data_IF_668178846973
#
_entry.id   IF_668178846973
#
_cell.length_a   1.000
_cell.length_b   1.000
_cell.length_c   1.000
_cell.angle_alpha   90.00
_cell.angle_beta   90.00
_cell.angle_gamma   90.00
#
_symmetry.space_group_name_H-M   'P 1'
#
loop_
_entity.id
_entity.type
_entity.pdbx_description
1 polymer ?
#
# COMPACT_ATOMS: atom_id res chain seq x y z
N UNK A 1 4.81 -22.27 34.84
CA UNK A 1 4.78 -22.53 33.60
C UNK A 1 5.73 -21.50 33.17
N UNK A 2 6.60 -21.56 33.06
CA UNK A 2 7.92 -20.85 32.95
C UNK A 2 7.80 -20.11 31.02
N UNK A 3 7.58 -19.34 30.87
CA UNK A 3 8.14 -18.30 29.68
C UNK A 3 9.24 -18.67 29.44
N UNK A 4 9.63 -19.54 28.17
CA UNK A 4 10.69 -19.68 27.36
C UNK A 4 11.22 -18.45 26.75
N UNK A 5 12.28 -17.89 27.36
CA UNK A 5 13.00 -16.33 27.12
C UNK A 5 13.09 -16.62 25.50
N UNK A 6 12.24 -16.05 24.97
CA UNK A 6 13.04 -16.27 22.88
C UNK A 6 14.50 -15.48 23.54
N UNK A 7 15.54 -16.66 23.08
CA UNK A 7 16.68 -16.46 22.37
C UNK A 7 16.59 -14.75 21.85
N UNK A 8 17.16 -14.06 22.49
CA UNK A 8 17.91 -12.35 22.04
C UNK A 8 19.11 -13.58 21.51
N UNK A 9 19.03 -13.65 20.20
CA UNK A 9 20.30 -14.03 19.63
C UNK A 9 20.20 -12.49 19.13
N UNK A 10 21.78 -12.07 19.92
CA UNK A 10 22.18 -10.91 19.77
C UNK A 10 22.60 -10.60 18.20
N UNK A 11 21.65 -9.14 17.72
CA UNK A 11 21.65 -9.31 16.28
C UNK A 11 22.87 -8.89 15.85
N UNK A 12 23.67 -10.10 15.66
CA UNK A 12 25.15 -9.67 14.98
C UNK A 12 25.73 -8.59 14.11
N UNK A 13 26.40 -7.41 14.38
CA UNK A 13 27.14 -6.64 13.63
C UNK A 13 26.56 -6.32 11.86
N UNK A 14 25.87 -5.56 11.77
CA UNK A 14 26.07 -5.59 10.18
C UNK A 14 24.48 -6.51 9.66
N UNK A 15 24.08 -7.02 10.61
CA UNK A 15 22.75 -7.78 9.82
C UNK A 15 21.95 -7.52 9.57
N UNK A 16 21.43 -5.66 10.76
CA UNK A 16 20.62 -4.84 10.04
C UNK A 16 20.62 -3.86 8.68
N UNK A 17 21.92 -3.92 7.95
CA UNK A 17 22.37 -3.60 7.22
C UNK A 17 22.20 -4.21 6.27
N UNK A 18 22.66 -5.60 6.05
CA UNK A 18 22.43 -6.57 5.08
C UNK A 18 21.54 -6.76 5.00
N UNK A 19 20.31 -6.71 5.59
CA UNK A 19 18.37 -6.90 5.60
C UNK A 19 18.50 -5.81 5.07
N UNK A 20 18.82 -4.55 4.93
CA UNK A 20 18.09 -3.63 4.27
C UNK A 20 18.82 -3.62 3.27
N UNK A 21 20.19 -3.88 2.80
CA UNK A 21 20.57 -4.36 1.30
C UNK A 21 19.93 -5.14 0.86
N UNK A 22 19.53 -6.13 1.28
CA UNK A 22 18.74 -7.41 0.20
C UNK A 22 17.31 -6.44 0.12
N UNK A 23 16.70 -6.25 1.26
CA UNK A 23 15.36 -5.70 0.92
C UNK A 23 15.44 -4.84 0.07
N UNK A 24 16.13 -3.51 0.09
CA UNK A 24 16.68 -2.35 -1.19
C UNK A 24 16.78 -3.03 -2.77
N UNK A 25 17.49 -4.57 -2.78
CA UNK A 25 17.47 -4.83 -4.18
C UNK A 25 16.36 -5.65 -4.61
N UNK A 26 15.35 -5.98 -3.92
CA UNK A 26 14.11 -6.57 -4.44
C UNK A 26 13.16 -4.79 -5.22
N UNK A 27 13.47 -4.12 -4.37
CA UNK A 27 12.65 -2.49 -4.50
C UNK A 27 13.33 -2.00 -6.22
N UNK A 28 14.80 -2.07 -6.14
CA UNK A 28 15.59 -1.81 -7.46
C UNK A 28 15.33 -2.62 -8.41
N UNK A 29 15.31 -3.73 -8.19
CA UNK A 29 14.68 -4.49 -8.97
C UNK A 29 13.55 -3.99 -9.99
N UNK A 30 12.62 -3.98 -9.30
CA UNK A 30 10.85 -3.23 -9.70
C UNK A 30 11.24 -2.07 -10.23
N UNK A 31 12.38 -1.00 -9.74
CA UNK A 31 12.61 -0.05 -10.43
C UNK A 31 13.20 0.27 -11.63
N UNK A 32 14.46 -0.45 -12.02
CA UNK A 32 15.27 -1.11 -12.64
C UNK A 32 14.72 -1.45 -13.90
N UNK A 33 13.71 -2.65 -13.81
CA UNK A 33 13.51 -3.62 -14.70
C UNK A 33 14.30 -5.00 -14.42
N UNK A 34 14.98 -5.30 -15.44
CA UNK A 34 15.61 -6.49 -15.57
C UNK A 34 17.33 -5.96 -15.38
N UNK A 35 17.83 -6.50 -13.97
CA UNK A 35 19.19 -6.18 -13.71
C UNK A 35 20.21 -7.24 -14.67
N UNK A 36 21.44 -7.33 -14.84
CA UNK A 36 22.13 -8.64 -15.43
C UNK A 36 22.93 -8.82 -13.88
N UNK A 37 23.24 -10.12 -13.86
CA UNK A 37 24.29 -10.48 -12.83
C UNK A 37 25.63 -9.28 -12.35
N UNK A 38 26.12 -8.86 -13.57
CA UNK A 38 27.31 -7.94 -13.10
C UNK A 38 26.45 -6.61 -12.62
N UNK A 39 25.07 -6.31 -13.34
CA UNK A 39 24.52 -5.12 -13.07
C UNK A 39 24.08 -5.08 -11.11
N UNK A 40 23.52 -6.75 -11.00
CA UNK A 40 23.14 -6.77 -9.31
C UNK A 40 24.75 -6.37 -8.46
N UNK A 41 25.83 -6.97 -8.47
CA UNK A 41 27.06 -7.03 -7.99
C UNK A 41 27.08 -5.23 -7.97
N UNK A 42 27.27 -4.30 -8.59
CA UNK A 42 27.52 -3.17 -9.07
C UNK A 42 25.96 -2.62 -7.71
N UNK A 43 24.82 -2.80 -8.45
CA UNK A 43 23.96 -2.21 -7.47
C UNK A 43 24.08 -2.47 -5.81
N UNK A 44 24.84 -3.72 -5.73
CA UNK A 44 24.86 -4.16 -4.55
C UNK A 44 25.98 -2.96 -3.52
N UNK A 45 27.16 -3.14 -4.61
CA UNK A 45 28.26 -2.11 -4.05
C UNK A 45 27.80 -0.67 -3.23
N UNK A 46 26.96 0.06 -4.64
CA UNK A 46 26.61 1.10 -4.59
C UNK A 46 25.65 1.68 -3.35
N UNK A 47 24.84 0.13 -3.23
CA UNK A 47 24.48 0.79 -1.96
C UNK A 47 24.74 0.75 -0.57
N UNK A 48 26.14 -0.33 -0.19
CA UNK A 48 26.84 -0.02 0.61
C UNK A 48 28.01 1.07 0.95
N UNK A 49 27.94 1.59 -0.45
CA UNK A 49 29.00 2.87 -0.40
C UNK A 49 28.41 3.83 0.06
N UNK A 50 26.90 4.19 -0.40
CA UNK A 50 25.72 5.06 -0.19
C UNK A 50 25.35 4.89 1.19
N UNK A 51 25.25 4.07 2.01
CA UNK A 51 25.28 3.85 3.12
C UNK A 51 26.49 4.27 4.32
N UNK A 52 27.58 4.08 3.51
CA UNK A 52 29.02 4.68 3.90
C UNK A 52 28.82 6.12 4.21
N UNK A 53 28.55 6.59 2.99
CA UNK A 53 28.41 7.94 3.14
C UNK A 53 27.56 8.91 4.09
N UNK A 54 27.21 8.23 4.70
CA UNK A 54 26.23 8.72 6.20
C UNK A 54 26.70 7.80 7.45
N UNK A 55 28.19 7.50 6.94
CA UNK A 55 29.05 6.30 8.22
C UNK A 55 27.68 5.21 8.77
N UNK A 56 27.27 4.94 8.06
CA UNK A 56 26.41 3.26 8.57
C UNK A 56 27.55 2.03 7.69
N UNK A 57 28.36 1.43 8.14
CA UNK A 57 28.78 -0.02 7.91
C UNK A 57 28.24 -0.94 8.66
N UNK A 58 28.69 -2.07 7.95
CA UNK A 58 28.23 -3.42 8.54
C UNK A 58 28.97 -3.62 10.17
N UNK A 59 30.00 -2.29 10.16
CA UNK A 59 30.40 -2.06 11.65
C UNK A 59 30.05 -1.45 12.74
N UNK A 60 28.67 -0.81 12.09
CA UNK A 60 28.49 0.16 12.63
C UNK A 60 27.20 -0.01 13.71
N UNK A 61 27.72 0.16 15.49
CA UNK A 61 27.08 -0.90 16.15
C UNK A 61 25.26 -0.55 16.34
N UNK A 62 24.75 0.62 16.05
CA UNK A 62 23.63 1.18 15.67
C UNK A 62 23.14 2.06 14.75
N UNK A 63 23.03 1.52 13.86
CA UNK A 63 22.79 2.40 12.30
C UNK A 63 21.84 2.74 12.40
N UNK A 64 20.48 2.44 13.15
CA UNK A 64 19.00 2.90 13.32
C UNK A 64 19.04 4.43 14.16
N UNK A 65 20.07 5.08 14.74
CA UNK A 65 20.52 6.24 15.17
C UNK A 65 20.85 7.19 14.37
N UNK A 66 21.29 6.69 13.15
CA UNK A 66 22.20 7.54 12.47
C UNK A 66 21.16 7.70 11.20
N UNK A 67 21.00 9.16 10.22
CA UNK A 67 20.17 9.85 9.17
C UNK A 67 20.18 8.58 8.06
N UNK A 68 19.53 7.93 7.77
CA UNK A 68 19.92 7.12 6.51
C UNK A 68 20.00 7.65 5.38
N UNK A 69 20.81 7.29 4.03
CA UNK A 69 20.70 8.02 2.59
C UNK A 69 19.39 8.05 2.25
N UNK A 70 19.20 9.06 1.40
CA UNK A 70 18.17 8.83 0.23
C UNK A 70 18.39 8.17 -0.95
N UNK A 71 17.27 8.12 -1.94
CA UNK A 71 17.52 8.00 -3.11
C UNK A 71 18.43 8.89 -4.05
N UNK A 72 18.15 9.82 -4.02
CA UNK A 72 19.11 10.70 -4.33
C UNK A 72 20.71 10.27 -4.30
N UNK A 73 20.85 10.09 -3.14
CA UNK A 73 22.62 9.90 -2.53
C UNK A 73 23.01 8.72 -3.59
N UNK A 74 21.90 7.40 -3.94
CA UNK A 74 21.97 6.32 -4.06
C UNK A 74 22.19 6.51 -6.46
N UNK A 75 21.83 7.46 -6.52
CA UNK A 75 22.03 8.12 -7.76
C UNK A 75 23.07 8.52 -8.09
N UNK A 76 23.94 9.39 -6.81
CA UNK A 76 24.95 10.25 -6.98
C UNK A 76 26.03 9.40 -7.38
N UNK A 77 25.89 8.46 -6.45
CA UNK A 77 27.15 7.39 -5.85
C UNK A 77 26.76 6.11 -7.57
N UNK A 78 25.76 6.06 -7.86
CA UNK A 78 25.56 5.41 -9.18
C UNK A 78 26.41 6.06 -10.50
N UNK A 79 25.76 7.94 -10.32
CA UNK A 79 26.66 8.35 -11.48
C UNK A 79 28.59 7.95 -11.78
N UNK A 80 28.92 7.73 -10.62
CA UNK A 80 30.55 7.42 -10.38
C UNK A 80 30.76 6.76 -9.90
N UNK A 81 29.95 5.39 -10.25
CA UNK A 81 30.11 4.27 -10.34
C UNK A 81 30.45 3.92 -11.67
N UNK A 82 31.61 3.10 -11.97
CA UNK A 82 31.81 2.20 -13.22
C UNK A 82 30.65 1.14 -13.38
N UNK A 83 29.90 1.40 -14.73
CA UNK A 83 29.00 0.53 -15.56
C UNK A 83 27.75 0.97 -14.72
N UNK A 84 27.56 1.82 -13.59
CA UNK A 84 26.59 2.29 -12.71
C UNK A 84 25.44 3.24 -13.67
N UNK A 85 25.97 4.45 -14.77
CA UNK A 85 25.53 5.28 -15.39
C UNK A 85 24.16 5.05 -15.64
N UNK A 86 23.91 4.03 -16.67
CA UNK A 86 22.77 3.33 -16.72
C UNK A 86 21.25 3.31 -16.25
N UNK A 87 21.89 2.84 -15.08
CA UNK A 87 21.15 2.65 -13.91
C UNK A 87 20.90 4.06 -13.16
N UNK A 88 21.82 4.89 -13.05
CA UNK A 88 21.52 6.21 -12.58
C UNK A 88 20.79 6.89 -13.39
N UNK A 89 20.60 6.57 -14.54
CA UNK A 89 19.81 7.77 -15.64
C UNK A 89 18.15 7.06 -15.36
N UNK A 90 18.44 6.11 -15.05
CA UNK A 90 16.67 5.02 -15.22
C UNK A 90 16.38 5.29 -13.58
N UNK A 91 16.86 5.72 -12.58
CA UNK A 91 16.57 6.03 -11.41
C UNK A 91 16.33 7.72 -11.43
N UNK A 92 16.50 8.64 -11.93
CA UNK A 92 15.98 9.68 -12.54
C UNK A 92 15.18 10.10 -12.32
N UNK A 93 13.88 9.14 -12.81
CA UNK A 93 13.06 9.10 -12.80
C UNK A 93 12.19 9.16 -11.44
N UNK A 94 12.83 8.48 -10.42
CA UNK A 94 12.31 8.30 -8.94
C UNK A 94 12.98 9.17 -7.93
N UNK A 95 13.99 10.29 -8.32
CA UNK A 95 14.69 11.36 -7.68
C UNK A 95 14.35 12.42 -8.05
N UNK A 96 14.04 12.78 -9.31
CA UNK A 96 14.11 14.43 -10.10
C UNK A 96 12.71 14.14 -11.05
N UNK A 97 12.37 13.01 -11.35
CA UNK A 97 11.46 13.25 -12.59
C UNK A 97 10.00 12.77 -11.95
N UNK A 98 9.29 12.56 -12.38
CA UNK A 98 7.40 12.58 -12.43
C UNK A 98 7.51 11.41 -10.98
N UNK A 99 8.09 10.89 -10.90
CA UNK A 99 7.88 9.78 -9.16
C UNK A 99 8.81 10.42 -7.92
N UNK A 100 9.53 11.81 -7.87
CA UNK A 100 10.55 11.98 -6.86
C UNK A 100 9.81 11.78 -5.82
N UNK A 101 8.41 12.69 -5.63
CA UNK A 101 7.49 12.99 -4.78
C UNK A 101 7.27 11.40 -3.82
N UNK A 102 7.03 10.66 -4.57
CA UNK A 102 7.20 9.01 -3.42
C UNK A 102 7.58 8.56 -2.71
N UNK A 103 9.53 8.92 -3.44
CA UNK A 103 10.47 7.84 -3.34
C UNK A 103 11.41 8.17 -2.53
N UNK A 104 11.70 9.71 -3.01
CA UNK A 104 12.70 10.54 -2.58
C UNK A 104 12.31 11.43 -1.31
N UNK A 105 11.95 11.31 -0.70
CA UNK A 105 11.65 12.51 0.45
C UNK A 105 11.57 11.60 1.79
N UNK A 106 11.74 11.97 3.19
CA UNK A 106 12.49 11.56 4.11
C UNK A 106 10.70 10.47 4.85
N UNK A 107 10.57 9.72 5.48
CA UNK A 107 9.19 9.33 5.86
C UNK A 107 8.82 10.46 6.82
N UNK A 108 7.37 10.26 6.54
CA UNK A 108 6.69 11.72 6.79
C UNK A 108 5.15 11.16 7.70
N UNK A 109 5.01 9.90 7.43
CA UNK A 109 4.14 9.04 8.10
C UNK A 109 4.13 9.11 9.50
N UNK A 110 2.83 9.36 10.28
CA UNK A 110 3.57 8.54 11.82
C UNK A 110 2.41 7.29 11.31
N UNK A 111 3.32 6.31 12.46
CA UNK A 111 3.63 5.07 12.14
C UNK A 111 3.17 4.30 13.64
N UNK A 112 3.06 4.96 14.77
CA UNK A 112 2.93 4.73 15.99
C UNK A 112 1.12 4.08 15.75
N UNK A 113 0.18 4.77 15.04
CA UNK A 113 -1.17 4.45 15.39
C UNK A 113 -1.72 3.01 15.23
N UNK A 114 -2.75 3.07 16.24
CA UNK A 114 -3.06 1.41 16.95
C UNK A 114 -3.39 1.09 14.93
N UNK A 115 -4.43 1.75 14.20
CA UNK A 115 -4.89 1.90 12.69
C UNK A 115 -4.30 1.85 11.88
N UNK A 116 -3.28 1.58 11.41
CA UNK A 116 -3.12 2.30 9.73
C UNK A 116 -3.65 1.82 8.62
N UNK A 117 -3.97 2.50 7.85
CA UNK A 117 -4.05 2.16 6.46
C UNK A 117 -3.53 2.74 5.40
N UNK A 118 -2.69 1.85 4.42
CA UNK A 118 -2.46 2.09 3.19
C UNK A 118 -3.37 2.07 2.25
N UNK A 119 -3.85 3.17 1.20
CA UNK A 119 -4.52 3.09 0.24
C UNK A 119 -3.49 3.13 -1.05
N UNK A 120 -3.63 2.06 -1.66
CA UNK A 120 -2.75 2.29 -3.09
C UNK A 120 -3.88 2.40 -4.31
N UNK A 121 -4.83 2.49 -4.34
CA UNK A 121 -5.91 2.77 -5.51
C UNK A 121 -5.35 3.85 -6.35
N UNK A 122 -5.25 4.90 -5.76
CA UNK A 122 -4.93 6.27 -6.60
C UNK A 122 -3.77 6.33 -7.05
N UNK A 123 -2.83 5.28 -6.90
CA UNK A 123 -1.45 5.29 -7.25
C UNK A 123 -1.32 4.54 -8.91
N UNK A 124 -1.04 5.36 -9.64
CA UNK A 124 -0.60 4.68 -10.98
C UNK A 124 0.07 3.58 -11.09
N UNK A 125 -1.03 2.79 -12.11
CA UNK A 125 -0.19 1.23 -12.12
C UNK A 125 1.33 0.77 -12.21
N UNK A 126 2.10 1.59 -12.72
CA UNK A 126 3.11 1.77 -12.74
C UNK A 126 4.24 1.69 -11.62
N UNK A 127 3.53 2.40 -10.41
CA UNK A 127 3.90 2.57 -9.16
C UNK A 127 3.26 1.55 -7.90
N UNK A 128 2.63 0.96 -8.27
CA UNK A 128 1.93 0.40 -7.85
C UNK A 128 2.78 -0.85 -6.90
N UNK A 129 3.46 -1.47 -7.76
CA UNK A 129 4.01 -2.99 -6.91
C UNK A 129 5.48 -2.14 -6.22
N UNK A 130 5.77 -1.54 -6.40
CA UNK A 130 6.99 -0.62 -5.82
C UNK A 130 6.25 -0.19 -4.39
N UNK A 131 5.61 0.66 -4.73
CA UNK A 131 4.79 1.12 -2.85
C UNK A 131 4.18 0.21 -2.38
N UNK A 132 3.58 -0.98 -2.71
CA UNK A 132 3.23 -2.35 -2.08
C UNK A 132 4.63 -3.28 -1.59
N UNK A 133 5.29 -3.00 -1.73
CA UNK A 133 6.80 -3.50 -1.37
C UNK A 133 7.43 -2.67 -0.48
N UNK A 134 7.62 -1.61 -0.82
CA UNK A 134 7.93 -0.75 0.44
C UNK A 134 7.17 -0.63 2.04
N UNK A 135 5.84 -0.91 1.64
CA UNK A 135 4.63 -0.73 2.83
C UNK A 135 4.76 -2.19 3.51
N UNK A 136 5.19 -3.25 2.58
CA UNK A 136 5.22 -4.60 2.80
C UNK A 136 6.69 -5.03 4.03
N UNK A 137 7.91 -4.40 2.95
CA UNK A 137 9.15 -4.07 3.53
C UNK A 137 8.98 -3.61 5.66
N UNK A 138 8.44 -1.93 5.35
CA UNK A 138 8.08 -1.53 6.39
C UNK A 138 7.51 -2.21 7.34
N UNK A 139 6.00 -3.01 6.99
CA UNK A 139 5.41 -3.91 8.14
C UNK A 139 6.24 -5.07 8.31
N UNK A 140 7.39 -5.56 7.54
CA UNK A 140 7.91 -6.86 7.84
C UNK A 140 8.91 -5.79 8.93
N UNK A 141 9.78 -4.55 9.05
CA UNK A 141 10.81 -4.58 9.56
C UNK A 141 9.77 -4.30 11.41
N UNK A 142 8.89 -3.64 11.45
CA UNK A 142 7.83 -3.55 12.61
C UNK A 142 7.67 -4.45 13.44
N UNK A 143 7.52 -5.79 12.48
CA UNK A 143 6.80 -6.82 12.96
C UNK A 143 7.94 -7.81 13.38
N UNK A 144 9.24 -7.73 13.08
CA UNK A 144 10.24 -8.25 13.72
C UNK A 144 11.00 -7.34 14.78
N UNK A 145 10.67 -6.29 15.08
CA UNK A 145 11.60 -5.26 16.00
C UNK A 145 10.69 -4.96 17.07
N UNK A 146 9.70 -5.33 17.32
CA UNK A 146 8.31 -5.43 18.38
C UNK A 146 7.64 -6.70 18.47
N UNK A 147 7.49 -7.44 19.19
CA UNK A 147 6.94 -8.62 19.28
C UNK A 147 5.69 -8.39 20.04
N UNK A 148 4.45 -7.53 19.57
CA UNK A 148 3.17 -7.14 19.84
C UNK A 148 2.33 -8.19 18.74
N UNK A 149 1.44 -8.51 19.66
CA UNK A 149 0.18 -8.76 18.72
C UNK A 149 -0.34 -8.03 17.50
N UNK A 150 -0.25 -8.34 16.75
CA UNK A 150 -0.43 -7.55 14.96
C UNK A 150 -1.27 -8.34 13.83
N UNK A 151 -2.18 -7.62 13.58
CA UNK A 151 -3.15 -8.13 12.27
C UNK A 151 -2.91 -7.38 10.74
N UNK A 152 -2.61 -8.00 10.39
CA UNK A 152 -2.41 -7.31 8.88
C UNK A 152 -3.56 -7.78 7.95
N UNK A 153 -4.36 -6.82 7.05
CA UNK A 153 -5.61 -7.08 6.52
C UNK A 153 -5.02 -6.54 5.02
N UNK A 154 -5.03 -7.75 4.18
CA UNK A 154 -4.21 -7.13 2.38
C UNK A 154 -5.61 -7.41 1.86
N UNK A 155 -6.50 -6.66 1.42
CA UNK A 155 -7.49 -6.34 0.78
C UNK A 155 -7.03 -6.59 -1.25
N UNK A 156 -7.96 -6.83 -1.86
CA UNK A 156 -7.27 -7.52 -3.53
C UNK A 156 -6.07 -7.90 -3.65
N UNK A 157 -5.74 -8.73 -2.49
CA UNK A 157 -4.85 -9.11 -2.08
C UNK A 157 -4.55 -10.57 -4.18
N UNK A 158 -5.38 -10.26 -4.74
CA UNK A 158 -5.00 -10.86 -5.94
C UNK A 158 -3.79 -9.45 -6.97
N UNK A 159 -3.78 -8.53 -6.57
CA UNK A 159 -3.09 -7.42 -7.09
C UNK A 159 -1.89 -7.24 -6.85
N UNK A 160 -1.19 -7.88 -5.54
CA UNK A 160 0.04 -8.59 -5.07
C UNK A 160 0.55 -10.12 -6.13
N UNK A 161 -0.34 -10.71 -5.90
CA UNK A 161 -0.46 -11.84 -6.72
C UNK A 161 0.42 -11.63 -8.26
N UNK A 162 0.21 -10.62 -8.75
CA UNK A 162 0.47 -10.20 -10.25
C UNK A 162 1.94 -9.98 -9.80
N UNK A 163 2.66 -10.13 -9.24
CA UNK A 163 3.82 -9.30 -9.00
C UNK A 163 4.74 -10.24 -8.27
N UNK A 164 5.58 -11.12 -8.94
CA UNK A 164 6.56 -12.35 -8.28
C UNK A 164 6.86 -12.00 -6.95
N UNK A 165 8.31 -10.49 -6.81
CA UNK A 165 8.32 -10.50 -5.58
C UNK A 165 7.66 -10.12 -4.76
N UNK A 166 6.57 -9.24 -4.71
CA UNK A 166 5.48 -9.20 -3.87
C UNK A 166 4.43 -9.78 -3.41
N UNK A 167 4.22 -11.13 -4.41
CA UNK A 167 3.79 -12.24 -4.03
C UNK A 167 5.08 -13.42 -3.17
N UNK A 168 5.80 -13.44 -3.67
CA UNK A 168 7.23 -14.02 -2.58
C UNK A 168 7.19 -14.02 -1.47
N UNK A 169 7.29 -12.13 -1.06
CA UNK A 169 7.43 -11.22 -0.17
C UNK A 169 6.35 -11.52 1.11
N UNK A 170 4.98 -11.68 0.90
CA UNK A 170 3.49 -11.81 1.32
C UNK A 170 3.37 -12.86 1.52
N UNK A 171 4.04 -14.59 0.89
CA UNK A 171 3.95 -15.42 1.35
C UNK A 171 5.17 -15.82 2.13
N UNK A 172 6.15 -15.34 2.36
CA UNK A 172 7.47 -15.68 3.20
C UNK A 172 6.82 -14.88 5.03
N UNK A 173 5.99 -13.94 4.42
CA UNK A 173 5.56 -12.92 5.88
C UNK A 173 4.31 -14.12 6.15
N UNK A 174 3.32 -14.57 5.44
CA UNK A 174 2.81 -15.56 5.87
C UNK A 174 3.10 -16.94 6.55
N UNK A 175 4.25 -17.18 5.95
CA UNK A 175 5.09 -18.35 6.28
C UNK A 175 5.56 -18.48 7.96
N UNK A 176 6.21 -16.87 8.13
CA UNK A 176 6.80 -16.72 9.71
C UNK A 176 5.99 -15.88 10.63
N UNK A 177 4.71 -15.60 9.95
CA UNK A 177 3.74 -14.77 10.88
C UNK A 177 3.71 -15.11 12.21
N UNK A 178 3.37 -16.91 12.10
CA UNK A 178 3.28 -17.35 13.88
C UNK A 178 3.71 -17.29 14.78
N UNK A 179 5.68 -16.96 14.14
CA UNK A 179 6.69 -16.34 15.22
C UNK A 179 6.72 -15.42 16.01
N UNK A 180 5.87 -14.71 15.15
CA UNK A 180 5.89 -12.90 15.44
C UNK A 180 4.35 -12.56 16.08
N UNK A 181 3.49 -13.20 16.64
CA UNK A 181 2.19 -13.01 17.10
C UNK A 181 1.40 -12.05 15.93
N UNK A 182 1.84 -12.51 14.63
CA UNK A 182 1.29 -12.13 13.63
C UNK A 182 0.03 -13.09 12.89
N UNK A 183 -1.21 -11.71 12.89
CA UNK A 183 -2.31 -12.32 12.16
C UNK A 183 -2.59 -11.83 10.25
N UNK A 184 -2.67 -12.58 9.39
CA UNK A 184 -2.72 -12.20 8.26
C UNK A 184 -4.12 -12.78 7.44
N UNK A 185 -4.43 -11.70 6.52
CA UNK A 185 -6.20 -12.05 6.87
C UNK A 185 -5.72 -11.67 5.03
N UNK A 186 -5.85 -12.50 4.44
CA UNK A 186 -5.95 -12.25 2.73
C UNK A 186 -7.61 -12.00 2.26
N UNK A 187 -7.78 -10.88 1.44
CA UNK A 187 -9.22 -10.53 1.19
C UNK A 187 -9.33 -10.56 -0.41
N UNK A 188 -10.11 -11.22 -1.40
CA UNK A 188 -9.68 -11.40 -3.07
C UNK A 188 -11.47 -11.64 -3.40
N UNK A 189 -10.94 -10.65 -4.24
CA UNK A 189 -12.67 -10.80 -5.61
C UNK A 189 -12.30 -11.92 -6.43
N UNK A 190 -11.17 -12.26 -7.31
CA UNK A 190 -10.40 -12.49 -7.86
C UNK A 190 -9.64 -14.00 -7.59
N UNK A 191 -10.46 -14.96 -7.69
CA UNK A 191 -10.06 -16.46 -7.04
C UNK A 191 -9.24 -16.96 -7.71
N UNK A 192 -9.44 -16.81 -8.99
CA UNK A 192 -8.71 -17.58 -10.27
C UNK A 192 -7.51 -16.72 -10.24
N UNK A 193 -7.30 -15.47 -10.66
CA UNK A 193 -5.84 -14.85 -10.87
C UNK A 193 -5.00 -15.25 -9.51
N UNK A 194 -5.47 -15.21 -8.32
CA UNK A 194 -5.06 -15.70 -7.05
C UNK A 194 -4.57 -16.89 -7.00
N UNK A 195 -4.92 -17.81 -7.30
CA UNK A 195 -4.64 -19.31 -7.36
C UNK A 195 -4.08 -19.56 -8.40
N UNK A 196 -3.86 -18.87 -9.27
CA UNK A 196 -2.90 -19.29 -10.76
C UNK A 196 -1.39 -18.67 -10.28
N UNK A 197 -1.63 -18.20 -9.44
CA UNK A 197 -0.16 -17.59 -8.54
C UNK A 197 0.60 -18.87 -8.07
N UNK A 198 1.85 -19.07 -8.18
CA UNK A 198 2.61 -20.29 -7.39
C UNK A 198 2.62 -20.12 -6.06
N UNK A 199 2.39 -19.09 -5.52
CA UNK A 199 2.12 -18.37 -4.34
C UNK A 199 0.48 -18.54 -3.43
N UNK A 200 -0.43 -18.48 -4.61
CA UNK A 200 -2.02 -17.83 -3.83
C UNK A 200 -2.34 -19.82 -3.80
N UNK A 201 -2.00 -20.51 -3.99
CA UNK A 201 -2.27 -21.79 -3.51
C UNK A 201 -1.56 -22.07 -2.50
N UNK A 202 -0.53 -22.16 -1.87
CA UNK A 202 -0.02 -22.52 -0.74
C UNK A 202 -0.55 -21.17 0.00
N UNK A 203 -0.94 -20.23 0.30
CA UNK A 203 -1.39 -19.09 0.69
C UNK A 203 -2.61 -20.02 1.39
N UNK A 204 -3.31 -20.28 0.71
CA UNK A 204 -4.94 -20.89 0.90
C UNK A 204 -4.62 -22.01 1.66
N UNK A 205 -3.83 -22.67 1.42
CA UNK A 205 -3.83 -24.12 2.01
C UNK A 205 -3.06 -24.06 3.57
N UNK A 206 -2.53 -23.08 3.80
CA UNK A 206 -2.00 -22.41 5.25
C UNK A 206 -2.96 -21.74 6.12
N UNK A 207 -4.22 -20.76 5.35
CA UNK A 207 -4.95 -20.18 6.26
C UNK A 207 -5.74 -21.17 6.90
N UNK A 208 -6.06 -20.93 8.50
CA UNK A 208 -6.16 -21.73 9.83
C UNK A 208 -8.55 -21.74 9.06
N UNK A 209 -8.55 -20.17 8.57
CA UNK A 209 -10.01 -19.89 8.37
C UNK A 209 -10.07 -19.22 7.36
N UNK A 210 -11.03 -19.95 6.71
CA UNK A 210 -11.46 -19.62 4.82
C UNK A 210 -12.88 -18.93 5.32
N UNK A 211 -13.26 -18.26 4.50
CA UNK A 211 -14.70 -17.59 4.53
C UNK A 211 -14.98 -17.28 2.88
N UNK A 212 -15.95 -18.19 2.11
CA UNK A 212 -16.56 -18.22 0.79
C UNK A 212 -17.34 -17.73 0.84
N UNK A 213 -17.89 -16.48 0.46
CA UNK A 213 -19.13 -15.71 0.07
C UNK A 213 -19.63 -15.97 -1.36
N UNK A 214 -20.37 -15.35 -1.81
CA UNK A 214 -20.83 -15.65 -3.03
C UNK A 214 -20.48 -15.83 -4.08
N UNK A 215 -20.20 -16.41 -5.00
CA UNK A 215 -19.11 -16.90 -6.29
C UNK A 215 -20.08 -16.66 -7.74
N UNK A 216 -19.67 -16.30 -8.39
CA UNK A 216 -19.71 -16.34 -9.92
C UNK A 216 -19.74 -17.64 -10.74
N UNK A 217 -21.02 -18.29 -11.33
CA UNK A 217 -20.69 -19.74 -12.22
C UNK A 217 -19.78 -20.14 -12.66
N UNK A 218 -19.11 -18.82 -13.16
CA UNK A 218 -17.83 -19.18 -13.88
C UNK A 218 -16.40 -19.61 -12.78
N UNK A 219 -16.76 -19.27 -11.52
CA UNK A 219 -15.33 -19.56 -10.68
C UNK A 219 -15.68 -20.60 -9.88
N UNK A 220 -16.95 -20.96 -10.03
CA UNK A 220 -17.16 -22.30 -8.54
C UNK A 220 -16.62 -23.26 -9.16
N UNK A 221 -16.22 -23.53 -10.12
CA UNK A 221 -15.52 -24.86 -10.72
C UNK A 221 -14.07 -25.38 -10.34
N UNK A 222 -13.59 -23.94 -10.49
CA UNK A 222 -12.08 -23.62 -9.74
C UNK A 222 -11.98 -23.73 -8.39
N UNK A 223 -12.85 -23.18 -7.60
CA UNK A 223 -13.04 -23.20 -6.35
C UNK A 223 -13.52 -24.49 -5.49
N UNK A 224 -14.23 -25.13 -6.41
CA UNK A 224 -14.87 -26.70 -5.57
C UNK A 224 -13.39 -27.43 -5.98
N UNK A 225 -12.58 -27.59 -6.52
CA UNK A 225 -11.43 -28.39 -6.67
C UNK A 225 -10.45 -27.74 -5.27
N UNK A 226 -10.54 -26.12 -5.52
CA UNK A 226 -9.35 -25.80 -4.43
C UNK A 226 -9.80 -26.12 -3.15
N UNK A 227 -11.02 -26.25 -2.69
CA UNK A 227 -11.71 -26.33 -1.39
C UNK A 227 -12.45 -27.12 -0.81
N UNK A 228 -12.30 -28.62 -2.24
CA UNK A 228 -13.31 -29.85 -2.00
C UNK A 228 -14.32 -29.41 -1.55
N UNK A 229 -15.35 -28.42 -1.88
CA UNK A 229 -16.50 -28.47 -2.10
C UNK A 229 -17.48 -29.50 -2.23
N UNK A 230 -18.34 -29.86 -1.06
CA UNK A 230 -19.84 -30.59 -1.40
C UNK A 230 -20.37 -29.87 -2.58
N UNK A 231 -21.23 -30.85 -2.98
CA UNK A 231 -22.49 -30.32 -3.92
C UNK A 231 -23.82 -28.98 -3.47
N UNK A 232 -23.99 -29.60 -1.58
CA UNK A 232 -24.60 -28.47 -0.88
C UNK A 232 -23.91 -27.11 -1.12
N UNK A 233 -22.69 -26.98 -0.87
CA UNK A 233 -22.03 -25.93 -0.24
C UNK A 233 -21.72 -24.97 -1.81
N UNK A 234 -21.36 -25.71 -2.58
CA UNK A 234 -21.70 -25.26 -3.94
C UNK A 234 -22.51 -24.78 -4.43
N UNK A 235 -23.96 -24.64 -4.56
CA UNK A 235 -25.15 -24.82 -4.56
C UNK A 235 -25.49 -23.32 -3.83
N UNK A 236 -25.02 -23.92 -2.31
CA UNK A 236 -25.30 -22.48 -1.52
C UNK A 236 -24.56 -21.30 -1.79
N UNK A 237 -22.93 -21.19 -2.32
CA UNK A 237 -22.44 -20.28 -2.19
C UNK A 237 -22.75 -19.29 -4.05
N UNK A 238 -23.50 -20.32 -4.36
CA UNK A 238 -23.77 -19.87 -5.84
C UNK A 238 -25.42 -18.97 -5.82
N UNK A 239 -26.25 -19.62 -4.74
CA UNK A 239 -27.55 -18.91 -4.24
C UNK A 239 -27.32 -17.86 -2.95
N UNK A 240 -26.55 -17.76 -2.86
CA UNK A 240 -25.99 -16.86 -0.93
C UNK A 240 -26.96 -15.31 -1.75
N UNK A 241 -27.07 -14.74 -0.68
CA UNK A 241 -27.59 -13.04 -0.50
C UNK A 241 -26.53 -12.29 0.12
N UNK A 242 -26.29 -11.40 0.19
CA UNK A 242 -25.68 -10.56 1.08
C UNK A 242 -24.88 -11.33 2.47
N UNK A 243 -23.48 -11.33 2.59
CA UNK A 243 -23.38 -11.65 3.53
C UNK A 243 -23.23 -12.98 4.26
N UNK A 244 -24.08 -13.86 2.62
CA UNK A 244 -24.21 -15.32 3.14
C UNK A 244 -22.62 -16.26 2.77
N UNK A 245 -22.66 -17.26 3.02
CA UNK A 245 -21.29 -17.90 2.44
C UNK A 245 -20.99 -18.93 3.54
N UNK A 246 -19.94 -19.41 3.48
CA UNK A 246 -19.52 -20.91 4.00
C UNK A 246 -17.89 -20.54 5.04
N UNK A 247 -18.01 -20.50 5.88
CA UNK A 247 -16.94 -20.53 6.55
C UNK A 247 -16.00 -22.14 6.92
N UNK A 248 -15.00 -22.13 6.75
CA UNK A 248 -14.07 -23.28 6.99
C UNK A 248 -13.10 -22.61 8.34
N UNK A 249 -13.12 -23.70 9.70
CA UNK A 249 -12.21 -23.65 10.46
C UNK A 249 -11.63 -25.44 10.62
N UNK A 250 -10.59 -25.49 9.90
CA UNK A 250 -9.50 -26.64 9.69
C UNK A 250 -10.99 -27.40 8.36
N UNK A 251 -11.23 -28.53 8.91
CA UNK A 251 -11.75 -29.72 8.40
C UNK A 251 -13.33 -29.21 8.56
N UNK A 252 -13.98 -28.28 9.33
CA UNK A 252 -15.39 -28.25 10.40
C UNK A 252 -15.83 -26.63 8.74
N UNK A 253 -16.66 -27.29 8.34
CA UNK A 253 -17.21 -26.60 7.57
C UNK A 253 -18.95 -25.86 8.16
N UNK A 254 -19.25 -24.77 7.76
CA UNK A 254 -20.10 -23.81 8.49
C UNK A 254 -20.78 -23.22 7.37
N UNK A 255 -22.04 -23.17 7.10
CA UNK A 255 -23.29 -22.07 6.40
C UNK A 255 -23.22 -20.88 7.52
N UNK A 256 -22.47 -19.45 6.93
CA UNK A 256 -23.22 -18.40 7.52
C UNK A 256 -23.75 -17.12 7.24
N UNK A 257 -24.44 -16.57 7.86
CA UNK A 257 -24.92 -15.45 7.67
C UNK A 257 -24.24 -14.07 8.58
N UNK A 258 -23.38 -13.10 7.91
CA UNK A 258 -22.90 -12.01 8.36
C UNK A 258 -24.34 -10.79 8.48
N UNK A 259 -24.89 -10.45 9.95
CA UNK A 259 -25.56 -9.52 9.81
C UNK A 259 -24.63 -7.74 10.33
N UNK A 260 -24.81 -7.00 9.58
CA UNK A 260 -24.26 -5.57 10.13
C UNK A 260 -25.18 -5.18 10.66
N UNK A 261 -24.63 -4.45 12.36
CA UNK A 261 -25.94 -3.66 12.72
C UNK A 261 -25.91 -2.12 12.16
N UNK A 262 -26.95 -1.20 12.78
CA UNK A 262 -27.00 -0.29 12.04
C UNK A 262 -26.09 0.58 11.85
N UNK A 263 -24.98 0.60 13.43
CA UNK A 263 -23.73 1.43 13.21
C UNK A 263 -22.23 1.39 12.59
N UNK A 264 -22.52 -0.42 12.23
CA UNK A 264 -21.83 -0.60 11.57
C UNK A 264 -21.82 -0.50 9.73
N UNK A 265 -23.32 -0.73 9.93
CA UNK A 265 -23.89 -0.12 8.42
C UNK A 265 -23.31 0.89 7.66
N UNK A 266 -23.63 2.07 8.66
CA UNK A 266 -23.32 3.26 8.28
C UNK A 266 -21.47 3.50 8.12
N UNK A 267 -20.88 2.52 8.27
CA UNK A 267 -18.95 2.73 8.88
C UNK A 267 -18.73 2.03 7.03
N UNK A 268 -19.55 0.89 6.81
CA UNK A 268 -19.08 -0.38 5.46
C UNK A 268 -20.16 0.20 4.55
N UNK A 269 -21.00 1.03 4.85
CA UNK A 269 -21.87 0.91 3.01
C UNK A 269 -20.77 1.89 2.29
N UNK A 270 -20.86 1.09 0.95
CA UNK A 270 -20.16 1.89 0.06
C UNK A 270 -21.28 2.72 -0.81
N UNK A 271 -22.88 2.59 -0.83
CA UNK A 271 -23.21 3.23 -1.22
C UNK A 271 -23.59 4.46 -1.30
N UNK A 272 -23.11 5.31 -2.54
CA UNK A 272 -22.66 6.61 -2.87
C UNK A 272 -24.06 7.89 -2.26
N UNK A 273 -25.36 6.91 -2.41
CA UNK A 273 -26.05 8.02 -1.82
C UNK A 273 -26.51 8.42 0.07
N UNK A 274 -26.14 7.00 0.21
CA UNK A 274 -26.06 7.00 2.04
C UNK A 274 -25.20 7.68 2.64
N UNK A 275 -23.69 7.63 1.44
CA UNK A 275 -22.45 8.52 2.16
C UNK A 275 -22.73 9.58 1.74
N UNK A 276 -23.40 10.27 0.86
CA UNK A 276 -23.74 11.74 0.82
C UNK A 276 -24.67 12.03 1.66
N UNK A 277 -25.69 11.58 1.69
CA UNK A 277 -26.79 11.71 3.16
C UNK A 277 -25.71 12.42 4.37
N UNK A 278 -25.24 10.94 4.60
CA UNK A 278 -24.15 10.93 6.07
C UNK A 278 -23.29 12.26 5.92
N UNK A 279 -22.56 12.55 4.85
CA UNK A 279 -21.62 14.02 5.22
C UNK A 279 -22.63 15.10 4.78
N UNK A 280 -24.10 14.93 4.33
CA UNK A 280 -24.56 16.50 4.88
C UNK A 280 -24.79 16.12 6.32
N UNK A 281 -25.11 15.28 6.56
CA UNK A 281 -25.63 15.11 8.40
C UNK A 281 -24.80 15.62 9.14
N UNK A 282 -23.36 15.18 8.59
CA UNK A 282 -22.42 15.67 9.58
C UNK A 282 -22.00 17.08 9.47
N UNK A 283 -22.05 17.28 8.23
CA UNK A 283 -21.57 18.94 7.70
C UNK A 283 -22.80 19.58 8.45
N UNK A 284 -23.54 19.40 8.60
CA UNK A 284 -25.31 20.22 9.22
C UNK A 284 -24.88 20.52 10.63
N UNK A 285 -24.02 19.31 11.03
CA UNK A 285 -24.00 18.70 12.78
C UNK A 285 -22.79 19.61 13.53
N UNK A 286 -22.05 20.23 12.53
CA UNK A 286 -20.49 20.24 12.60
C UNK A 286 -20.91 22.21 12.28
N UNK A 287 -21.83 22.42 11.69
CA UNK A 287 -22.30 23.88 11.70
C UNK A 287 -23.08 24.53 12.97
N UNK A 288 -24.04 23.60 13.32
CA UNK A 288 -24.79 23.67 14.91
C UNK A 288 -23.83 23.86 15.68
N UNK A 289 -22.43 23.06 15.70
CA UNK A 289 -21.89 22.78 17.40
C UNK A 289 -20.87 24.45 17.45
N UNK A 290 -20.44 24.65 16.03
CA UNK A 290 -19.64 26.51 15.37
C UNK A 290 -20.51 27.42 15.80
N UNK A 291 -21.79 27.45 15.86
CA UNK A 291 -22.80 28.66 16.01
C UNK A 291 -23.49 28.37 17.49
N UNK A 292 -22.89 27.51 18.18
CA UNK A 292 -23.40 27.48 19.88
C UNK A 292 -22.03 27.54 20.31
N UNK A 293 -20.94 27.54 20.08
CA UNK A 293 -19.89 27.71 20.35
C UNK A 293 -20.06 29.38 20.21
N UNK A 294 -20.09 29.73 18.79
CA UNK A 294 -19.98 31.30 18.99
C UNK A 294 -21.19 32.37 19.84
N UNK A 295 -21.93 31.71 20.07
CA UNK A 295 -23.31 32.27 21.00
C UNK A 295 -22.65 32.29 22.48
N UNK A 296 -21.67 31.27 23.51
CA UNK A 296 -21.16 31.35 24.22
C UNK A 296 -19.97 32.54 24.24
N UNK A 297 -19.59 33.15 23.61
CA UNK A 297 -18.46 33.83 23.33
C UNK A 297 -19.38 35.68 23.43
N UNK A 298 -20.13 35.77 22.76
CA UNK A 298 -20.31 36.86 22.90
C UNK A 298 -21.20 37.47 24.33
N UNK A 299 -21.16 36.85 25.10
CA UNK A 299 -21.82 37.19 26.43
C UNK A 299 -20.95 37.64 27.51
N UNK A 300 -20.04 37.39 27.20
CA UNK A 300 -18.31 38.19 28.03
C UNK A 300 -18.59 39.79 27.69
N UNK A 301 -19.29 40.96 29.18
CA UNK A 301 -19.60 42.00 29.10
C UNK A 301 -17.96 42.65 29.12
N UNK A 302 -17.37 43.89 28.46
CA UNK A 302 -16.90 44.27 28.40
C UNK A 302 -16.36 45.19 29.97
N UNK A 303 -15.20 44.45 30.31
CA UNK A 303 -14.85 45.43 31.49
C UNK A 303 -14.25 46.79 30.80
N UNK A 304 -14.75 47.90 31.59
CA UNK A 304 -14.04 49.26 31.20
C UNK A 304 -12.99 49.52 31.38
N UNK A 305 -11.63 49.92 30.44
CA UNK A 305 -10.59 49.76 30.50
C UNK A 305 -10.35 51.73 30.59
N UNK A 306 -9.67 52.17 31.12
CA UNK A 306 -9.11 53.75 31.47
C UNK A 306 -8.43 53.98 30.31
N UNK A 307 -8.53 55.38 29.84
CA UNK A 307 -7.88 55.41 28.82
C UNK A 307 -6.34 56.49 29.20
N UNK A 308 -5.13 55.89 28.91
CA UNK A 308 -4.17 56.36 29.52
C UNK A 308 -3.46 57.18 27.64
N UNK A 309 -3.41 58.68 27.60
CA UNK A 309 -2.44 58.75 26.48
C UNK A 309 -1.27 58.90 26.26
N UNK A 310 -0.70 58.87 24.39
CA UNK A 310 -0.03 59.82 24.09
C UNK A 310 0.18 58.99 22.94
N UNK A 311 0.11 59.75 22.19
CA UNK A 311 0.64 59.71 20.28
C UNK A 311 2.49 60.70 20.57
N UNK A 312 2.83 60.48 18.85
CA UNK A 312 2.85 59.82 17.74
C UNK A 312 4.00 59.51 17.40
N UNK A 313 4.07 58.89 16.57
CA UNK A 313 4.94 59.27 15.13
C UNK A 313 5.15 58.21 13.37
N UNK A 314 5.17 59.10 12.74
CA UNK A 314 4.93 58.59 11.28
C UNK A 314 5.85 56.87 11.04
N UNK A 315 5.72 56.76 9.90
CA UNK A 315 6.08 55.51 8.91
C UNK A 315 5.60 54.98 7.87
N UNK A 316 5.48 55.99 6.62
CA UNK A 316 4.73 55.52 5.33
C UNK A 316 5.52 54.66 4.75
N UNK A 317 4.60 53.59 4.42
CA UNK A 317 4.96 53.04 2.92
C UNK A 317 4.16 52.00 2.08
N UNK A 318 3.99 52.71 1.27
CA UNK A 318 2.81 52.12 0.17
C UNK A 318 3.00 50.64 -0.27
N UNK A 319 2.54 49.86 -0.68
CA UNK A 319 2.77 49.04 -2.14
C UNK A 319 1.40 48.34 -2.63
N UNK A 320 1.19 48.53 -4.02
CA UNK A 320 -0.54 48.83 -4.43
C UNK A 320 -0.62 47.48 -4.88
N UNK A 321 -1.33 47.26 -5.17
CA UNK A 321 -2.50 45.84 -5.89
C UNK A 321 -2.12 45.31 -6.77
N UNK A 322 -2.19 44.33 -7.40
CA UNK A 322 -2.32 43.64 -8.79
C UNK A 322 -4.11 43.08 -8.80
N UNK A 323 -4.26 42.66 -10.10
CA UNK A 323 -5.55 42.82 -10.28
C UNK A 323 -5.74 41.29 -10.53
N UNK A 324 -6.49 40.60 -10.08
CA UNK A 324 -7.66 39.32 -10.69
C UNK A 324 -7.61 39.90 -12.07
N UNK A 325 -6.97 38.45 -13.30
CA UNK A 325 -7.56 38.00 -14.73
C UNK A 325 -7.47 36.55 -14.34
N UNK A 326 -9.12 37.34 -15.05
CA UNK A 326 -9.76 35.77 -15.38
C UNK A 326 -9.32 35.29 -17.12
N UNK A 327 -8.91 33.82 -16.90
CA UNK A 327 -8.99 33.30 -18.53
C UNK A 327 -10.26 32.83 -19.16
N UNK A 328 -10.35 33.66 -20.51
CA UNK A 328 -11.72 33.42 -21.30
C UNK A 328 -12.06 32.08 -21.65
N UNK A 329 -13.04 31.67 -21.78
CA UNK A 329 -13.33 30.26 -22.04
C UNK A 329 -13.05 30.27 -23.60
N UNK A 330 -12.37 29.10 -24.25
CA UNK A 330 -12.02 28.99 -25.99
C UNK A 330 -13.05 27.99 -26.61
N UNK A 331 -13.83 27.56 -26.97
CA UNK A 331 -14.46 26.68 -27.45
C UNK A 331 -13.99 25.88 -28.74
N UNK A 332 -13.34 24.63 -28.51
CA UNK A 332 -12.74 23.70 -29.28
C UNK A 332 -13.85 23.23 -29.84
N UNK A 333 -14.19 23.44 -30.98
CA UNK A 333 -15.07 22.17 -31.85
C UNK A 333 -14.25 20.80 -32.31
N UNK A 334 -14.99 19.77 -31.66
CA UNK A 334 -14.61 18.05 -32.17
C UNK A 334 -14.84 17.93 -33.14
N UNK A 335 -13.51 17.64 -34.16
CA UNK A 335 -14.07 16.55 -35.58
C UNK A 335 -13.49 14.84 -35.20
N UNK A 336 -14.52 14.74 -35.83
CA UNK A 336 -14.33 12.90 -35.57
C UNK A 336 -13.42 11.79 -35.64
N UNK A 337 -12.71 11.31 -35.11
CA UNK A 337 -11.65 10.34 -35.13
C UNK A 337 -12.51 8.84 -36.05
N UNK A 338 -11.43 9.01 -37.37
CA UNK A 338 -11.91 7.75 -38.01
C UNK A 338 -11.60 6.06 -37.69
N UNK A 339 -12.07 5.11 -37.24
CA UNK A 339 -11.77 3.86 -36.99
C UNK A 339 -10.45 3.24 -37.64
N UNK A 340 -9.68 2.70 -36.93
CA UNK A 340 -8.44 2.01 -37.47
C UNK A 340 -9.26 0.58 -37.28
N UNK A 341 -8.77 -0.69 -38.17
CA UNK A 341 -9.38 -1.60 -38.03
C UNK A 341 -8.18 -2.26 -37.51
N UNK A 342 -8.14 -3.10 -36.88
CA UNK A 342 -7.37 -4.54 -36.70
C UNK A 342 -7.15 -5.81 -37.32
N UNK A 343 -6.19 -5.57 -37.68
CA UNK A 343 -6.15 -6.50 -38.30
C UNK A 343 -6.23 -8.44 -37.70
N UNK A 344 -7.05 -9.43 -38.62
CA UNK A 344 -7.92 -10.44 -37.99
C UNK A 344 -5.83 -11.25 -37.90
N UNK A 345 -6.21 -12.31 -36.55
CA UNK A 345 -5.26 -13.53 -36.66
C UNK A 345 -4.74 -14.37 -37.46
N UNK A 346 -3.70 -15.01 -37.82
CA UNK A 346 -2.99 -15.81 -38.51
C UNK A 346 -4.52 -17.36 -38.35
N UNK A 347 -5.11 -18.05 -39.28
CA UNK A 347 -5.40 -19.36 -39.58
C UNK A 347 -4.05 -20.49 -38.90
N UNK A 348 -5.21 -21.10 -37.66
CA UNK A 348 -4.07 -22.62 -37.44
C UNK A 348 -4.05 -23.67 -38.48
N UNK A 349 -2.62 -24.04 -38.53
CA UNK A 349 -2.24 -25.23 -39.53
C UNK A 349 -2.21 -26.23 -38.78
N UNK A 350 -3.21 -27.29 -38.91
CA UNK A 350 -3.58 -28.62 -38.87
C UNK A 350 -2.31 -29.71 -39.48
N UNK A 351 -1.68 -29.62 -38.14
CA UNK A 351 -0.77 -30.68 -38.49
C UNK A 351 -1.41 -31.80 -38.37
N UNK A 352 -1.17 -32.97 -39.79
CA UNK A 352 -1.47 -34.25 -39.86
C UNK A 352 -0.59 -34.87 -39.18
N UNK A 353 -1.11 -36.05 -37.91
CA UNK A 353 -0.40 -37.04 -37.73
C UNK A 353 -0.03 -38.19 -38.60
N UNK A 354 1.26 -38.85 -39.51
CA UNK A 354 0.92 -39.91 -39.74
C UNK A 354 2.13 -40.61 -38.86
N UNK A 355 1.19 -42.51 -38.65
CA UNK A 355 1.95 -43.01 -38.57
C UNK A 355 2.57 -43.04 -37.18
#
# INVERSE_FOLDING_TARGET
MSADAADDEDEKPGELLRSAVINLHGLFKLMLGSVTPEGEAILDRAILDTYALRNITLETPDPGSLEPPTLSDLVDVLRTTTGGEEMAKIMEKYTTGSFAGLFNEKTNIDLGAQLMVFQTRDLEQALRPMAIYVVLNYLWNEVRTSLKRRLIVVDEAWNIMQYEDSARFLYGLIKRARKYYLGITTITQDVEDFMNSPYGKPIVTNAAMQILLKQAPSAISSLSKAFDLTEGERYLLLNSGIGQGVFFAGRKHVALQIVASPKEHEIVTTNPEEIARRNAERAAAKEKKGETTSRHADQSQPLDVIPSSTSPTEGQSAYRGTKHVEPDQEKAESKPKKEEQFPEPPAKTEKKEEK
#
